data_IF_985175491840
#
_entry.id   IF_985175491840
#
_cell.length_a   1.000
_cell.length_b   1.000
_cell.length_c   1.000
_cell.angle_alpha   90.00
_cell.angle_beta   90.00
_cell.angle_gamma   90.00
#
_symmetry.space_group_name_H-M   'P 1'
#
loop_
_entity.id
_entity.type
_entity.pdbx_description
1 polymer ?
#
# COMPACT_ATOMS: atom_id res chain seq x y z
N UNK A 1 -47.94 -20.91 -19.78
CA UNK A 1 -46.31 -21.37 -19.86
C UNK A 1 -45.48 -20.21 -19.54
N UNK A 2 -45.09 -20.03 -18.12
CA UNK A 2 -43.94 -18.92 -17.51
C UNK A 2 -42.88 -19.11 -18.10
N UNK A 3 -42.06 -18.42 -18.83
CA UNK A 3 -40.72 -17.43 -19.18
C UNK A 3 -39.52 -18.17 -18.44
N UNK A 4 -38.91 -18.23 -19.30
CA UNK A 4 -37.15 -18.34 -19.32
C UNK A 4 -36.77 -17.39 -19.12
N UNK A 5 -37.21 -16.17 -19.04
CA UNK A 5 -36.89 -14.79 -18.42
C UNK A 5 -36.81 -14.48 -17.19
N UNK A 6 -37.33 -15.46 -16.24
CA UNK A 6 -37.19 -15.26 -15.02
C UNK A 6 -35.60 -15.96 -14.22
N UNK A 7 -35.50 -16.95 -14.86
CA UNK A 7 -34.51 -17.90 -14.37
C UNK A 7 -33.22 -17.49 -15.33
N UNK A 8 -33.15 -16.59 -16.07
CA UNK A 8 -31.89 -15.95 -16.86
C UNK A 8 -31.28 -14.38 -16.16
N UNK A 9 -32.83 -14.23 -15.54
CA UNK A 9 -31.98 -12.72 -14.60
C UNK A 9 -32.19 -13.26 -12.86
N UNK A 10 -32.48 -14.32 -12.64
CA UNK A 10 -31.77 -14.90 -11.11
C UNK A 10 -30.62 -15.27 -11.46
N UNK A 11 -30.01 -15.96 -12.52
CA UNK A 11 -28.44 -16.39 -12.72
C UNK A 11 -27.48 -15.10 -13.16
N UNK A 12 -28.09 -13.62 -13.73
CA UNK A 12 -27.43 -13.02 -13.71
C UNK A 12 -27.15 -11.71 -12.15
N UNK A 13 -28.20 -12.15 -11.13
CA UNK A 13 -28.05 -11.44 -10.16
C UNK A 13 -27.14 -12.49 -9.08
N UNK A 14 -26.85 -13.66 -9.96
CA UNK A 14 -26.12 -14.50 -8.63
C UNK A 14 -25.11 -13.99 -9.02
N UNK A 15 -24.03 -13.89 -10.22
CA UNK A 15 -23.17 -13.07 -10.77
C UNK A 15 -22.60 -12.37 -10.74
N UNK A 16 -23.48 -11.81 -10.50
CA UNK A 16 -23.31 -9.96 -9.74
C UNK A 16 -23.36 -9.45 -8.45
N UNK A 17 -23.48 -10.78 -7.81
CA UNK A 17 -23.18 -10.79 -6.33
C UNK A 17 -21.56 -11.45 -6.08
N UNK A 18 -20.92 -11.66 -6.93
CA UNK A 18 -19.48 -11.61 -6.51
C UNK A 18 -18.81 -10.43 -6.32
N UNK A 19 -18.51 -9.88 -5.24
CA UNK A 19 -17.96 -8.92 -4.95
C UNK A 19 -16.65 -8.96 -5.65
N UNK A 20 -16.59 -7.91 -6.48
CA UNK A 20 -15.57 -7.79 -6.91
C UNK A 20 -14.19 -7.73 -6.04
N UNK A 21 -13.06 -8.88 -6.66
CA UNK A 21 -12.04 -9.08 -5.61
C UNK A 21 -11.14 -8.02 -5.55
N UNK A 22 -11.16 -7.62 -4.32
CA UNK A 22 -10.62 -6.34 -3.35
C UNK A 22 -9.02 -6.19 -4.25
N UNK A 23 -9.19 -5.03 -5.03
CA UNK A 23 -7.61 -4.22 -5.58
C UNK A 23 -6.41 -5.46 -5.16
N UNK A 24 -5.59 -5.34 -5.71
CA UNK A 24 -4.17 -5.88 -5.29
C UNK A 24 -2.90 -4.53 -5.75
N UNK A 25 -2.19 -4.23 -4.85
CA UNK A 25 -1.06 -3.13 -5.12
C UNK A 25 0.52 -4.10 -5.19
N UNK A 26 1.03 -3.52 -4.79
CA UNK A 26 2.64 -4.26 -4.65
C UNK A 26 3.35 -3.04 -3.57
N UNK A 27 3.94 -3.57 -2.19
CA UNK A 27 4.71 -2.83 -1.64
C UNK A 27 6.01 -3.23 -2.12
N UNK A 28 6.82 -2.13 -2.20
CA UNK A 28 8.17 -2.04 -2.66
C UNK A 28 9.46 -1.66 -1.97
N UNK A 29 10.41 -2.29 -1.72
CA UNK A 29 11.14 -2.05 -0.92
C UNK A 29 12.85 -1.96 -1.63
N UNK A 30 13.75 -0.81 -1.15
CA UNK A 30 14.82 -0.54 -1.87
C UNK A 30 15.88 -0.65 -0.98
N UNK A 31 17.10 -1.92 -0.62
CA UNK A 31 18.26 -2.32 -0.15
C UNK A 31 19.14 -1.70 -0.92
N UNK A 32 19.84 -0.41 0.32
CA UNK A 32 20.74 0.24 0.26
C UNK A 32 21.28 0.45 1.06
N UNK A 33 22.65 1.20 1.26
CA UNK A 33 23.28 1.77 1.88
C UNK A 33 22.83 2.43 3.39
N UNK A 34 22.80 2.01 4.31
CA UNK A 34 22.33 2.43 5.38
C UNK A 34 23.02 4.38 5.54
N UNK A 35 21.56 5.25 5.67
CA UNK A 35 22.19 6.66 6.52
C UNK A 35 22.34 6.79 7.92
N UNK A 36 21.89 5.76 8.31
CA UNK A 36 22.44 5.22 9.86
C UNK A 36 23.87 4.64 10.24
N UNK A 37 24.78 5.36 10.95
CA UNK A 37 26.22 4.73 11.26
C UNK A 37 26.38 3.29 11.81
N UNK A 38 25.39 2.76 12.65
CA UNK A 38 25.36 1.27 13.39
C UNK A 38 24.72 0.43 12.35
N UNK A 39 23.97 0.63 11.20
CA UNK A 39 23.45 -0.04 10.62
C UNK A 39 24.17 -0.26 8.83
N UNK A 40 24.84 -1.33 8.43
CA UNK A 40 25.02 -1.56 7.23
C UNK A 40 24.55 -1.02 5.63
N UNK A 41 23.10 -1.72 6.06
CA UNK A 41 22.69 -1.91 4.90
C UNK A 41 20.64 -1.26 5.68
N UNK A 42 20.17 -0.38 4.90
CA UNK A 42 18.63 -0.05 5.45
C UNK A 42 17.93 -0.71 4.07
N UNK A 43 16.83 -1.33 4.40
CA UNK A 43 15.81 -1.48 3.21
C UNK A 43 14.49 -0.58 3.41
N UNK A 44 14.02 0.60 3.78
CA UNK A 44 12.76 0.97 3.51
C UNK A 44 12.05 0.73 2.44
N UNK A 45 10.91 0.84 2.82
CA UNK A 45 9.61 0.66 1.45
C UNK A 45 9.84 2.10 0.72
N UNK A 46 10.16 2.13 -0.46
CA UNK A 46 10.03 3.02 -1.12
C UNK A 46 9.28 3.40 -2.17
N UNK A 47 7.73 2.66 -2.27
CA UNK A 47 6.61 2.89 -2.75
C UNK A 47 5.81 1.90 -3.11
N UNK A 48 4.73 2.10 -3.28
CA UNK A 48 3.72 1.43 -4.04
C UNK A 48 3.06 1.56 -5.45
N UNK A 49 2.81 0.81 -5.92
CA UNK A 49 2.43 0.26 -7.32
C UNK A 49 1.30 0.02 -7.45
N UNK A 50 0.59 -0.23 -8.70
CA UNK A 50 -0.32 -0.54 -8.87
C UNK A 50 -0.42 -2.01 -9.53
N UNK A 51 0.65 -2.20 -10.20
CA UNK A 51 1.26 -3.93 -10.88
C UNK A 51 2.27 -4.32 -11.18
N UNK A 52 2.56 -5.68 -11.33
CA UNK A 52 3.77 -5.86 -11.18
C UNK A 52 4.45 -5.78 -12.44
N UNK A 53 4.45 -5.35 -13.33
CA UNK A 53 4.91 -4.57 -14.38
C UNK A 53 5.59 -3.49 -14.19
N UNK A 54 5.24 -2.48 -13.13
CA UNK A 54 5.67 -1.48 -12.60
C UNK A 54 6.75 -1.67 -11.28
N UNK A 55 6.60 -2.88 -11.12
CA UNK A 55 7.74 -3.72 -9.99
C UNK A 55 9.23 -3.65 -11.11
N UNK A 56 9.02 -4.28 -11.73
CA UNK A 56 10.12 -4.51 -12.83
C UNK A 56 10.71 -3.16 -13.42
N UNK A 57 9.58 -2.34 -13.58
CA UNK A 57 10.54 -1.50 -14.60
C UNK A 57 11.50 -0.73 -13.17
N UNK A 58 10.51 -0.54 -12.26
CA UNK A 58 11.59 -0.34 -11.11
C UNK A 58 12.85 -1.17 -10.82
N UNK A 59 12.95 -2.08 -10.79
CA UNK A 59 14.14 -2.95 -10.39
C UNK A 59 15.13 -2.64 -11.84
N UNK A 60 14.76 -1.85 -13.14
CA UNK A 60 15.75 -1.99 -14.33
C UNK A 60 15.94 -0.58 -14.01
N UNK A 61 15.26 0.24 -13.89
CA UNK A 61 15.52 1.91 -13.77
C UNK A 61 16.42 2.12 -12.60
N UNK A 62 16.12 1.15 -11.44
CA UNK A 62 17.28 1.76 -10.27
C UNK A 62 17.79 0.32 -10.28
N UNK A 63 18.48 -0.14 -10.64
CA UNK A 63 20.10 -1.11 -10.79
C UNK A 63 21.28 -1.47 -10.16
N UNK A 64 20.80 0.24 -9.05
CA UNK A 64 22.41 0.07 -7.99
C UNK A 64 21.59 0.15 -7.03
N UNK A 65 20.27 -0.46 -6.59
CA UNK A 65 19.63 -0.75 -5.43
C UNK A 65 18.61 -2.76 -5.59
N UNK A 66 18.79 -3.03 -4.65
CA UNK A 66 18.50 -4.33 -4.75
C UNK A 66 17.24 -3.89 -4.50
N UNK A 67 16.12 -4.12 -5.22
CA UNK A 67 14.74 -4.07 -5.42
C UNK A 67 13.90 -5.05 -4.92
N UNK A 68 12.93 -4.94 -3.69
CA UNK A 68 12.17 -6.04 -3.37
C UNK A 68 10.65 -6.05 -3.29
N UNK A 69 9.55 -6.87 -3.12
CA UNK A 69 8.51 -6.44 -3.60
C UNK A 69 7.64 -7.79 -2.83
N UNK A 70 6.15 -6.91 -3.16
CA UNK A 70 5.47 -7.98 -2.02
C UNK A 70 3.67 -7.41 -2.40
N UNK A 71 3.11 -8.59 -2.88
CA UNK A 71 1.28 -8.29 -3.38
C UNK A 71 0.78 -7.93 -2.04
N UNK A 72 0.18 -6.97 -1.89
CA UNK A 72 -0.97 -6.17 -1.02
C UNK A 72 -2.43 -6.14 -1.09
N UNK A 73 -3.81 -7.11 -0.68
CA UNK A 73 -4.71 -6.60 -0.83
C UNK A 73 -5.10 -5.21 -0.36
N UNK A 74 -6.05 -4.41 -0.71
CA UNK A 74 -6.64 -3.18 -0.44
C UNK A 74 -8.00 -3.15 -0.14
N UNK A 75 -7.88 -3.64 1.13
CA UNK A 75 -9.02 -3.29 1.95
C UNK A 75 -10.40 -2.30 1.75
N UNK A 76 -11.38 -2.35 1.82
CA UNK A 76 -12.30 -1.40 1.49
C UNK A 76 -12.35 -0.36 0.59
N UNK A 77 -11.71 -0.80 -1.00
CA UNK A 77 -11.88 -0.29 -2.26
C UNK A 77 -13.30 -1.12 -3.27
N UNK A 78 -14.18 -1.34 -2.20
CA UNK A 78 -15.23 -2.49 -2.79
C UNK A 78 -15.47 -1.23 -3.68
N UNK A 79 -15.59 -2.01 -5.23
CA UNK A 79 -16.12 -1.00 -6.61
C UNK A 79 -15.34 0.06 -6.83
N UNK A 80 -13.99 0.21 -6.37
CA UNK A 80 -13.32 1.24 -6.65
C UNK A 80 -11.97 0.80 -7.39
N UNK A 81 -11.68 1.51 -8.65
CA UNK A 81 -10.58 0.95 -9.08
C UNK A 81 -9.14 2.33 -8.52
N UNK A 82 -8.19 1.37 -8.18
CA UNK A 82 -7.19 1.95 -7.65
C UNK A 82 -6.49 2.55 -8.78
N UNK A 83 -6.05 3.80 -8.69
CA UNK A 83 -5.53 4.52 -9.67
C UNK A 83 -4.52 5.34 -8.98
N UNK A 84 -3.45 5.65 -10.28
CA UNK A 84 -2.15 6.53 -9.83
C UNK A 84 -2.38 7.64 -8.83
N UNK A 85 -1.58 8.05 -8.34
CA UNK A 85 -1.48 8.89 -7.04
C UNK A 85 -2.66 9.23 -6.22
N UNK A 86 -3.50 7.89 -5.99
CA UNK A 86 -4.52 8.03 -5.14
C UNK A 86 -3.82 7.75 -3.19
N UNK A 87 -4.25 8.51 -2.63
CA UNK A 87 -3.89 8.01 -1.25
C UNK A 87 -4.35 6.86 -0.92
N UNK A 88 -3.32 5.52 0.06
CA UNK A 88 -3.55 4.83 0.54
C UNK A 88 -2.79 4.78 1.91
N UNK A 89 -3.73 4.17 2.95
CA UNK A 89 -2.87 3.52 4.23
C UNK A 89 -2.70 2.69 4.46
N UNK A 90 -1.11 2.58 5.25
CA UNK A 90 -0.40 1.61 5.66
C UNK A 90 -0.76 1.17 6.84
N UNK A 91 -1.06 0.29 7.24
CA UNK A 91 -1.10 -0.09 8.78
C UNK A 91 -0.10 -0.79 9.31
N UNK A 92 0.75 -0.06 10.33
CA UNK A 92 2.05 -0.90 11.47
C UNK A 92 1.93 -0.85 12.11
N UNK A 93 2.66 -1.77 12.85
CA UNK A 93 2.55 -2.38 14.56
C UNK A 93 4.20 -1.41 15.20
N UNK A 94 5.21 -0.98 14.48
CA UNK A 94 6.00 -0.89 14.93
C UNK A 94 6.33 0.36 14.73
N UNK A 95 5.61 1.25 13.82
CA UNK A 95 6.36 2.71 13.05
C UNK A 95 5.62 3.74 14.55
N UNK A 96 6.91 4.16 15.03
CA UNK A 96 6.74 5.08 15.95
C UNK A 96 6.25 6.55 15.45
N UNK A 97 5.53 7.33 15.63
CA UNK A 97 5.20 8.79 15.35
C UNK A 97 6.46 9.56 16.03
N UNK A 98 6.93 10.53 14.55
CA UNK A 98 7.76 11.13 15.31
C UNK A 98 7.30 12.85 15.40
N UNK A 99 6.32 13.39 14.46
CA UNK A 99 5.97 14.78 14.28
C UNK A 99 4.49 14.56 13.65
N UNK A 100 3.84 15.91 13.43
CA UNK A 100 2.29 15.52 12.69
C UNK A 100 2.38 16.99 11.78
N UNK A 101 2.16 16.40 10.28
CA UNK A 101 1.65 17.67 9.30
C UNK A 101 1.09 18.64 9.76
N UNK A 102 1.15 19.60 8.85
CA UNK A 102 0.23 20.95 8.79
C UNK A 102 -1.61 20.27 8.46
N UNK A 103 -1.72 19.48 8.30
CA UNK A 103 -3.01 18.43 8.00
C UNK A 103 -3.55 17.83 9.09
N UNK A 104 -2.70 17.49 10.20
CA UNK A 104 -3.26 16.25 11.35
C UNK A 104 -2.65 15.03 10.58
N UNK A 105 -1.83 14.83 9.95
CA UNK A 105 -1.17 13.35 9.61
C UNK A 105 -0.32 12.90 10.19
N UNK A 106 0.29 11.92 10.87
CA UNK A 106 0.99 11.64 11.08
C UNK A 106 2.53 11.42 10.51
N UNK A 107 3.85 12.13 10.91
CA UNK A 107 4.22 12.28 10.44
C UNK A 107 5.37 10.92 10.91
N UNK A 108 6.07 9.81 9.85
CA UNK A 108 7.28 9.10 10.22
C UNK A 108 8.80 8.90 10.12
N UNK A 109 9.58 8.63 10.77
CA UNK A 109 10.99 8.37 10.52
C UNK A 109 11.28 7.12 9.58
N UNK A 110 11.94 6.88 8.63
CA UNK A 110 12.30 6.20 7.84
C UNK A 110 12.81 4.83 8.56
N UNK A 111 11.99 3.82 8.56
CA UNK A 111 12.52 2.60 9.53
C UNK A 111 13.61 1.92 8.56
N UNK A 112 13.98 0.61 8.96
CA UNK A 112 14.82 -0.05 8.45
C UNK A 112 13.50 -1.27 8.44
N UNK A 113 13.64 -1.77 6.95
CA UNK A 113 12.61 -2.57 6.82
C UNK A 113 11.14 -2.57 7.47
N UNK A 114 10.32 -1.79 7.10
CA UNK A 114 8.64 -1.70 7.76
C UNK A 114 8.05 -2.85 6.88
N UNK A 115 7.21 -3.55 7.38
CA UNK A 115 6.18 -4.40 7.11
C UNK A 115 5.33 -4.02 7.60
N UNK A 116 4.22 -3.10 6.63
CA UNK A 116 2.62 -3.16 6.75
C UNK A 116 2.02 -4.30 7.22
N UNK A 117 1.13 -4.46 8.11
CA UNK A 117 0.32 -5.24 8.60
C UNK A 117 -1.37 -5.15 7.34
N UNK A 118 -1.61 -4.11 7.09
CA UNK A 118 -2.77 -3.87 6.08
C UNK A 118 -2.38 -2.69 4.95
N UNK A 119 -2.91 -2.61 4.24
CA UNK A 119 -3.24 -1.71 3.10
C UNK A 119 -4.93 -1.14 2.68
N UNK A 120 -5.05 -0.40 3.17
CA UNK A 120 -6.40 0.08 2.94
C UNK A 120 -6.77 1.50 2.01
N UNK A 121 -7.54 1.81 1.99
CA UNK A 121 -8.14 2.94 0.40
C UNK A 121 -8.48 3.86 0.91
N UNK A 122 -9.26 3.41 2.43
CA UNK A 122 -9.63 5.01 3.23
C UNK A 122 -8.89 5.01 4.48
N UNK A 123 -8.87 6.39 5.29
CA UNK A 123 -8.52 6.40 6.19
C UNK A 123 -9.50 5.21 7.77
N UNK A 124 -10.93 5.64 7.53
CA UNK A 124 -11.89 4.77 7.77
C UNK A 124 -12.09 3.88 7.99
N UNK A 125 -11.76 3.05 6.90
CA UNK A 125 -11.38 1.28 6.79
C UNK A 125 -9.98 0.85 8.03
N UNK A 126 -9.29 1.73 7.53
CA UNK A 126 -7.97 0.88 8.46
C UNK A 126 -8.22 1.25 9.98
N UNK A 127 -8.78 2.61 10.53
CA UNK A 127 -9.10 2.97 12.01
C UNK A 127 -9.81 1.78 12.40
N UNK A 128 -10.40 1.31 11.18
CA UNK A 128 -12.10 0.21 12.14
C UNK A 128 -11.16 -0.94 11.99
N UNK A 129 -10.69 -1.61 11.01
CA UNK A 129 -10.44 -2.70 10.99
C UNK A 129 -8.70 -2.81 12.21
N UNK A 130 -7.93 -1.82 11.95
CA UNK A 130 -6.64 -1.77 12.87
C UNK A 130 -6.73 -0.42 13.72
N UNK A 131 -7.37 -0.66 14.60
CA UNK A 131 -7.62 0.63 15.56
C UNK A 131 -6.34 1.42 16.41
N UNK A 132 -5.56 -0.42 16.75
CA UNK A 132 -4.55 0.17 17.64
C UNK A 132 -2.80 -0.03 16.68
N UNK A 133 -2.99 0.36 15.47
CA UNK A 133 -1.93 0.11 14.61
C UNK A 133 -1.36 1.46 13.69
N UNK A 134 -0.55 2.22 13.80
CA UNK A 134 0.00 3.50 13.32
C UNK A 134 -0.23 3.53 12.01
N UNK A 135 -0.83 4.91 10.85
CA UNK A 135 -1.59 4.67 10.31
C UNK A 135 -1.08 6.29 8.97
N UNK A 136 0.40 5.31 8.41
CA UNK A 136 0.89 5.77 7.19
C UNK A 136 0.82 6.04 6.23
N UNK A 137 0.37 7.43 5.63
CA UNK A 137 -0.47 7.33 4.46
C UNK A 137 0.43 8.01 3.38
N UNK A 138 0.61 7.18 2.16
CA UNK A 138 1.27 6.99 0.90
C UNK A 138 0.31 6.98 -0.25
N UNK A 139 0.79 7.74 -1.42
CA UNK A 139 0.43 7.36 -2.85
C UNK A 139 0.76 6.76 -3.72
N UNK A 140 0.29 6.18 -4.30
CA UNK A 140 0.47 5.12 -5.55
C UNK A 140 0.90 5.82 -6.37
N UNK A 141 2.14 5.28 -6.70
CA UNK A 141 3.57 5.57 -7.81
C UNK A 141 3.88 6.35 -7.46
N UNK A 142 3.87 7.06 -6.41
CA UNK A 142 5.27 7.92 -5.78
C UNK A 142 6.26 7.08 -5.48
N UNK A 143 7.70 7.48 -5.97
CA UNK A 143 8.76 6.37 -5.62
C UNK A 143 9.78 7.17 -4.68
N UNK A 144 10.28 7.10 -3.57
CA UNK A 144 11.12 7.98 -2.56
C UNK A 144 12.32 6.65 -2.19
N UNK A 145 13.35 6.88 -3.24
CA UNK A 145 14.92 6.12 -2.67
C UNK A 145 15.44 5.74 -0.94
N UNK A 146 15.04 7.17 -0.51
CA UNK A 146 15.03 7.26 0.68
C UNK A 146 13.69 6.74 1.50
N UNK A 147 13.52 6.24 1.31
CA UNK A 147 12.34 5.56 1.85
C UNK A 147 11.06 6.87 2.34
N UNK A 148 9.95 5.82 2.16
CA UNK A 148 8.79 6.69 2.80
C UNK A 148 8.57 6.88 4.41
N UNK A 149 8.39 8.50 4.64
CA UNK A 149 8.67 8.86 5.58
C UNK A 149 9.57 10.27 5.69
N UNK A 150 10.24 10.65 6.80
CA UNK A 150 11.63 11.48 6.66
C UNK A 150 12.95 10.75 7.17
N UNK A 151 13.77 11.01 6.66
CA UNK A 151 14.87 11.06 7.53
C UNK A 151 15.32 11.31 8.78
N UNK A 152 15.40 10.65 10.03
CA UNK A 152 15.59 11.62 11.17
C UNK A 152 17.02 12.18 11.34
N UNK A 153 17.47 12.90 11.66
CA UNK A 153 18.96 13.09 12.34
C UNK A 153 19.27 12.53 13.50
#
# INVERSE_FOLDING_TARGET
MPFLSSILSGIAKRLASKSSPEPTVYVVWGKQSSPYPDLEHFEPIIGIVANEHECFALEEKYSHVEVSWEARKVSGAKNNDVTTAQPLYLTHTTLEQYDVDSEGNPLFGTMDFPRPSGVYFTREAAKHEAPDEYLHLVHLGEIDLHGVGKLLD
#
